data_IF_084556069076
#
_entry.id   IF_084556069076
#
_cell.length_a   1.000
_cell.length_b   1.000
_cell.length_c   1.000
_cell.angle_alpha   90.00
_cell.angle_beta   90.00
_cell.angle_gamma   90.00
#
_symmetry.space_group_name_H-M   'P 1'
#
loop_
_entity.id
_entity.type
_entity.pdbx_description
1 polymer ?
#
# COMPACT_ATOMS: atom_id res chain seq x y z
N UNK A 1 32.05 -18.33 -39.54
CA UNK A 1 30.29 -18.66 -38.93
C UNK A 1 29.90 -17.25 -39.50
N UNK A 2 28.63 -17.39 -40.12
CA UNK A 2 27.53 -16.25 -40.12
C UNK A 2 26.91 -15.63 -38.58
N UNK A 3 27.49 -14.62 -38.57
CA UNK A 3 26.53 -13.79 -37.50
C UNK A 3 25.44 -13.55 -37.86
N UNK A 4 24.36 -14.47 -37.45
CA UNK A 4 23.03 -14.47 -37.64
C UNK A 4 22.65 -13.00 -37.04
N UNK A 5 21.80 -12.07 -38.13
CA UNK A 5 21.17 -10.91 -37.19
C UNK A 5 20.40 -10.72 -36.70
N UNK A 6 20.49 -9.69 -35.66
CA UNK A 6 19.44 -9.62 -35.04
C UNK A 6 18.12 -9.21 -35.18
N UNK A 7 17.10 -10.16 -34.44
CA UNK A 7 15.85 -9.89 -34.90
C UNK A 7 15.33 -8.14 -35.13
N UNK A 8 15.80 -7.12 -34.09
CA UNK A 8 15.94 -5.99 -34.05
C UNK A 8 16.54 -5.00 -35.32
N UNK A 9 17.59 -6.06 -36.26
CA UNK A 9 17.95 -5.65 -37.40
C UNK A 9 17.02 -6.24 -38.28
N UNK A 10 15.77 -6.64 -38.21
CA UNK A 10 15.47 -7.57 -39.65
C UNK A 10 15.44 -8.97 -39.74
N UNK A 11 16.74 -9.52 -38.89
CA UNK A 11 16.85 -10.95 -38.42
C UNK A 11 15.91 -11.96 -38.03
N UNK A 12 15.98 -13.31 -37.72
CA UNK A 12 15.12 -13.98 -37.26
C UNK A 12 15.12 -13.80 -35.75
N UNK A 13 13.57 -13.61 -35.22
CA UNK A 13 13.62 -13.82 -33.83
C UNK A 13 13.99 -15.16 -33.24
N UNK A 14 15.09 -15.14 -32.14
CA UNK A 14 15.25 -16.15 -31.13
C UNK A 14 14.52 -16.79 -30.96
N UNK A 15 12.89 -16.55 -30.33
CA UNK A 15 11.78 -17.23 -29.82
C UNK A 15 10.73 -16.93 -30.45
N UNK A 16 9.99 -18.02 -30.74
CA UNK A 16 8.81 -17.62 -31.80
C UNK A 16 7.40 -17.10 -30.59
N UNK A 17 7.88 -17.46 -29.69
CA UNK A 17 6.87 -16.83 -28.45
C UNK A 17 7.00 -15.51 -27.17
N UNK A 18 6.70 -14.82 -27.08
CA UNK A 18 6.71 -13.60 -26.43
C UNK A 18 6.96 -14.68 -24.84
N UNK A 19 7.89 -13.74 -24.18
CA UNK A 19 8.66 -14.26 -22.54
C UNK A 19 8.11 -13.03 -21.80
N UNK A 20 7.21 -12.93 -21.48
CA UNK A 20 6.65 -12.10 -20.77
C UNK A 20 7.71 -11.42 -19.19
N UNK A 21 7.92 -10.12 -18.64
CA UNK A 21 8.74 -9.54 -17.62
C UNK A 21 8.27 -10.61 -16.75
N UNK A 22 6.62 -10.82 -16.18
CA UNK A 22 5.94 -11.30 -15.01
C UNK A 22 4.75 -11.93 -15.33
N UNK A 23 3.89 -12.68 -14.94
CA UNK A 23 2.61 -13.68 -15.12
C UNK A 23 2.28 -13.65 -13.75
N UNK A 24 1.10 -13.57 -13.63
CA UNK A 24 0.71 -14.55 -12.42
C UNK A 24 0.42 -15.59 -12.35
N UNK A 25 0.78 -16.13 -11.00
CA UNK A 25 0.04 -17.34 -10.46
C UNK A 25 -1.03 -17.39 -10.42
N UNK A 26 -1.80 -18.11 -10.74
CA UNK A 26 -2.92 -18.30 -10.73
C UNK A 26 -3.37 -20.24 -10.76
N UNK A 27 -3.79 -20.45 -9.45
CA UNK A 27 -4.09 -21.74 -9.23
C UNK A 27 -5.14 -22.01 -9.29
N UNK A 28 -5.95 -23.91 -9.21
CA UNK A 28 -7.32 -23.92 -9.36
C UNK A 28 -7.90 -23.71 -7.75
N UNK A 29 -7.53 -23.37 -6.78
CA UNK A 29 -7.79 -22.90 -5.24
C UNK A 29 -8.48 -21.19 -5.83
N UNK A 30 -7.62 -20.47 -6.42
CA UNK A 30 -7.96 -19.19 -7.07
C UNK A 30 -9.46 -19.19 -7.93
N UNK A 31 -9.53 -20.21 -9.28
CA UNK A 31 -10.39 -20.31 -9.75
C UNK A 31 -11.19 -20.56 -8.93
N UNK A 32 -11.18 -21.58 -8.38
CA UNK A 32 -12.28 -22.28 -7.37
C UNK A 32 -13.16 -21.35 -6.33
N UNK A 33 -11.90 -20.42 -5.67
CA UNK A 33 -12.28 -19.04 -5.01
C UNK A 33 -12.99 -18.33 -6.06
N UNK A 34 -13.13 -17.79 -7.41
CA UNK A 34 -14.12 -16.99 -8.13
C UNK A 34 -15.17 -18.15 -8.47
N UNK A 35 -15.10 -19.41 -8.48
CA UNK A 35 -16.25 -20.45 -9.20
C UNK A 35 -17.65 -20.03 -7.80
N UNK A 36 -16.91 -19.99 -6.84
CA UNK A 36 -17.63 -19.99 -5.70
C UNK A 36 -18.46 -18.99 -5.78
N UNK A 37 -17.84 -17.58 -5.84
CA UNK A 37 -18.66 -16.35 -6.24
C UNK A 37 -19.86 -16.53 -7.26
N UNK A 38 -19.13 -16.56 -8.04
CA UNK A 38 -20.07 -16.64 -9.09
C UNK A 38 -21.17 -17.91 -8.95
N UNK A 39 -20.86 -19.03 -8.14
CA UNK A 39 -21.85 -19.88 -7.78
C UNK A 39 -23.21 -19.38 -6.78
N UNK A 40 -22.64 -18.75 -5.71
CA UNK A 40 -23.15 -18.19 -4.48
C UNK A 40 -24.45 -16.79 -4.95
N UNK A 41 -25.15 -16.69 -4.17
CA UNK A 41 -25.91 -15.54 -4.06
C UNK A 41 -25.42 -14.68 -4.49
N UNK A 42 -24.28 -14.18 -4.05
CA UNK A 42 -23.57 -12.49 -4.06
C UNK A 42 -22.76 -12.47 -5.08
N UNK A 43 -22.85 -12.25 -6.22
CA UNK A 43 -21.75 -12.15 -7.07
C UNK A 43 -20.90 -10.66 -7.28
N UNK A 44 -21.78 -9.74 -6.45
CA UNK A 44 -21.40 -8.26 -6.05
C UNK A 44 -21.52 -7.91 -4.33
N UNK A 45 -21.02 -7.54 -4.02
CA UNK A 45 -21.56 -6.93 -2.52
C UNK A 45 -21.63 -7.78 -1.78
N UNK A 46 -21.06 -9.09 -1.58
CA UNK A 46 -21.05 -9.85 -0.70
C UNK A 46 -20.19 -10.18 0.46
N UNK A 47 -19.95 -11.53 0.77
CA UNK A 47 -19.33 -11.49 2.73
C UNK A 47 -17.57 -11.43 2.03
N UNK A 48 -17.38 -12.13 0.86
CA UNK A 48 -15.88 -12.16 0.24
C UNK A 48 -15.39 -10.68 -0.26
N UNK A 49 -16.14 -9.41 -0.38
CA UNK A 49 -15.53 -8.09 -0.40
C UNK A 49 -15.13 -7.95 0.97
N UNK A 50 -16.29 -8.03 2.09
CA UNK A 50 -15.92 -7.57 3.20
C UNK A 50 -14.80 -8.13 4.11
N UNK A 51 -14.62 -9.50 3.74
CA UNK A 51 -13.16 -10.41 4.16
C UNK A 51 -12.05 -9.44 3.52
N UNK A 52 -11.87 -9.61 2.39
CA UNK A 52 -11.23 -9.40 1.19
C UNK A 52 -10.89 -7.31 1.69
N UNK A 53 -11.48 -6.58 1.86
CA UNK A 53 -11.81 -5.26 2.69
C UNK A 53 -10.98 -5.09 3.84
N UNK A 54 -11.40 -6.34 5.03
CA UNK A 54 -11.09 -6.00 6.04
C UNK A 54 -9.19 -6.72 6.07
N UNK A 55 -9.01 -7.86 5.14
CA UNK A 55 -7.35 -8.09 5.05
C UNK A 55 -6.97 -7.00 4.29
N UNK A 56 -7.18 -6.58 3.39
CA UNK A 56 -6.80 -5.74 2.57
C UNK A 56 -6.74 -4.03 3.58
N UNK A 57 -7.59 -3.20 4.16
CA UNK A 57 -8.12 -2.56 5.14
C UNK A 57 -6.23 -2.96 5.90
N UNK A 58 -6.57 -3.71 6.46
CA UNK A 58 -5.35 -4.11 7.65
C UNK A 58 -4.20 -4.07 6.87
N UNK A 59 -3.58 -3.51 5.78
CA UNK A 59 -2.76 -3.32 4.62
C UNK A 59 -2.76 -1.81 3.79
N UNK A 60 -3.77 -1.83 3.52
CA UNK A 60 -4.02 -0.51 2.88
C UNK A 60 -4.44 0.97 3.34
N UNK A 61 -4.30 1.94 3.79
CA UNK A 61 -4.73 2.67 4.54
C UNK A 61 -3.86 3.79 5.47
N UNK A 62 -2.81 3.07 5.63
CA UNK A 62 -1.91 3.44 6.59
C UNK A 62 -1.75 4.93 6.71
N UNK A 63 -1.83 5.61 5.73
CA UNK A 63 -1.30 7.05 5.46
C UNK A 63 -2.30 7.58 5.64
N UNK A 64 -4.15 7.61 5.80
CA UNK A 64 -4.81 8.10 6.18
C UNK A 64 -4.72 7.73 7.83
N UNK A 65 -4.53 7.24 8.38
CA UNK A 65 -4.84 6.53 9.61
C UNK A 65 -4.03 6.88 10.58
N UNK A 66 -2.25 6.52 9.61
CA UNK A 66 -1.46 7.85 10.85
C UNK A 66 -1.85 9.34 11.04
N UNK A 67 -2.93 9.79 10.18
CA UNK A 67 -3.12 10.98 10.26
C UNK A 67 -2.82 11.84 9.32
N UNK A 68 -1.55 11.88 8.15
CA UNK A 68 -0.98 12.83 7.84
C UNK A 68 -1.94 13.52 7.02
N UNK A 69 -1.87 15.09 7.02
CA UNK A 69 -3.32 15.88 6.50
C UNK A 69 -2.40 16.93 5.80
N UNK A 70 -3.35 18.10 5.48
CA UNK A 70 -2.42 19.52 4.52
C UNK A 70 -1.34 19.80 5.54
N UNK A 71 -0.60 20.44 4.58
CA UNK A 71 0.82 20.89 5.09
C UNK A 71 1.89 20.10 5.93
N UNK A 72 0.99 18.77 6.14
CA UNK A 72 2.48 17.62 6.97
C UNK A 72 3.64 17.15 5.98
N UNK A 73 4.60 17.07 6.15
CA UNK A 73 5.37 16.70 5.26
C UNK A 73 5.55 14.81 5.56
N UNK A 74 6.06 14.27 4.42
CA UNK A 74 6.17 12.57 4.67
C UNK A 74 7.19 12.49 3.90
N UNK A 75 8.41 11.77 4.52
CA UNK A 75 9.77 11.58 4.40
C UNK A 75 9.92 9.87 3.27
N UNK A 76 10.14 9.95 2.33
CA UNK A 76 10.13 8.71 1.21
C UNK A 76 10.96 8.54 0.30
N UNK A 77 11.37 7.75 -0.31
CA UNK A 77 12.54 7.15 -1.65
C UNK A 77 11.42 7.69 -2.94
N UNK A 78 12.12 8.26 -3.91
CA UNK A 78 12.46 8.44 -5.37
C UNK A 78 12.07 7.29 -5.86
N UNK A 79 12.71 6.11 -5.38
CA UNK A 79 13.09 4.99 -6.02
C UNK A 79 11.93 4.09 -5.51
N UNK A 80 10.95 4.18 -5.83
CA UNK A 80 9.83 3.38 -5.42
C UNK A 80 8.81 3.37 -6.63
N UNK A 81 8.03 2.89 -6.66
CA UNK A 81 6.32 3.20 -7.17
C UNK A 81 5.99 4.18 -6.97
N UNK A 82 5.02 4.86 -7.56
CA UNK A 82 4.55 6.06 -7.39
C UNK A 82 3.49 6.01 -6.47
N UNK A 83 2.48 4.90 -6.14
CA UNK A 83 2.09 4.83 -5.32
C UNK A 83 2.64 5.40 -3.52
N UNK A 84 3.38 4.98 -3.45
CA UNK A 84 4.24 5.80 -1.66
C UNK A 84 4.16 6.80 -1.82
N UNK A 85 4.35 8.05 -2.82
CA UNK A 85 4.41 9.04 -2.81
C UNK A 85 3.26 9.50 -3.05
N UNK A 86 2.17 9.48 -4.01
CA UNK A 86 0.60 9.42 -4.16
C UNK A 86 -0.46 9.32 -3.00
N UNK A 87 0.00 8.45 -2.24
CA UNK A 87 -0.42 8.07 -0.91
C UNK A 87 -0.85 9.82 -0.24
N UNK A 88 0.45 10.18 -0.24
CA UNK A 88 0.48 11.36 1.06
C UNK A 88 0.12 11.99 0.21
N UNK A 89 -0.16 12.66 -0.94
CA UNK A 89 -0.53 13.36 -2.08
C UNK A 89 -2.34 13.72 -1.55
N UNK A 90 -2.55 12.25 -1.80
CA UNK A 90 -4.32 11.91 -1.85
C UNK A 90 -5.30 12.65 -0.21
N UNK A 91 -3.78 12.59 1.03
CA UNK A 91 -4.27 13.12 2.05
C UNK A 91 -3.77 14.64 1.90
N UNK A 92 -3.31 15.26 0.79
CA UNK A 92 -2.98 17.26 0.91
C UNK A 92 -1.60 16.74 1.63
N UNK A 93 -1.14 15.92 1.91
CA UNK A 93 0.57 16.27 2.51
C UNK A 93 1.80 16.31 1.51
N UNK A 94 2.72 16.68 1.72
CA UNK A 94 4.05 17.03 0.89
C UNK A 94 4.91 15.71 1.13
N UNK A 95 5.29 15.08 -0.15
CA UNK A 95 6.55 13.76 -0.03
C UNK A 95 7.31 14.86 0.01
N UNK A 96 8.58 14.29 0.97
CA UNK A 96 9.75 15.00 0.46
C UNK A 96 10.64 13.06 0.27
N UNK A 97 11.55 13.85 -0.47
CA UNK A 97 12.57 12.44 -1.13
C UNK A 97 13.64 12.68 -0.31
N UNK A 98 13.97 11.64 0.04
CA UNK A 98 15.74 11.17 0.85
C UNK A 98 15.99 10.52 -0.19
N UNK A 99 17.40 10.40 -0.32
CA UNK A 99 17.92 9.24 -1.33
C UNK A 99 18.20 7.85 -0.96
N UNK A 100 18.79 7.26 -1.93
CA UNK A 100 19.01 5.94 -1.67
C UNK A 100 20.67 5.60 -1.20
N UNK A 101 20.44 4.52 -0.32
CA UNK A 101 22.02 3.30 -0.57
C UNK A 101 22.17 2.96 -2.23
N UNK A 102 23.19 3.52 -2.88
CA UNK A 102 23.38 2.98 -4.20
C UNK A 102 23.11 1.14 -4.12
N UNK A 103 24.12 0.65 -3.16
CA UNK A 103 24.24 -0.88 -3.39
C UNK A 103 22.79 -1.77 -2.88
N UNK A 104 21.68 -0.65 -2.32
CA UNK A 104 20.68 -1.52 -1.90
C UNK A 104 19.63 -1.15 -2.69
N UNK A 105 19.58 0.09 -2.95
CA UNK A 105 18.43 0.76 -3.37
C UNK A 105 17.33 1.08 -2.78
N UNK A 106 17.55 0.55 -1.41
CA UNK A 106 16.62 1.50 -0.41
C UNK A 106 17.18 2.62 0.62
N UNK A 107 16.24 3.34 0.97
CA UNK A 107 16.50 4.53 1.42
C UNK A 107 17.27 4.35 2.60
N UNK A 108 18.26 5.52 2.42
CA UNK A 108 19.42 5.64 3.11
C UNK A 108 19.05 5.93 4.24
N UNK A 109 18.95 5.60 5.42
CA UNK A 109 18.73 6.36 7.01
C UNK A 109 19.71 7.47 7.02
N UNK A 110 20.64 7.90 6.56
CA UNK A 110 21.57 9.03 6.79
C UNK A 110 21.26 10.07 6.21
N UNK A 111 20.40 10.11 4.92
CA UNK A 111 20.17 10.70 4.65
C UNK A 111 18.60 11.79 4.87
N UNK A 112 18.08 11.08 5.82
CA UNK A 112 16.55 11.40 6.29
C UNK A 112 16.94 12.40 7.21
N UNK A 113 17.56 12.44 7.88
CA UNK A 113 17.53 13.19 9.06
C UNK A 113 17.73 14.82 8.54
N UNK A 114 18.61 15.29 7.62
CA UNK A 114 18.46 16.44 6.55
C UNK A 114 17.65 17.05 6.29
N UNK A 115 16.49 16.17 6.38
CA UNK A 115 15.23 16.49 5.50
C UNK A 115 14.16 16.82 6.30
N UNK A 116 14.47 16.68 7.71
CA UNK A 116 13.54 16.72 8.68
C UNK A 116 13.21 18.26 9.16
N UNK A 117 12.04 18.53 8.41
CA UNK A 117 11.20 20.21 9.24
C UNK A 117 10.30 19.47 10.74
N UNK A 118 10.27 20.75 11.22
CA UNK A 118 8.23 21.00 11.97
C UNK A 118 7.48 20.35 11.75
N UNK A 119 7.44 20.26 10.17
CA UNK A 119 5.87 19.96 9.70
C UNK A 119 6.25 18.38 9.18
N UNK A 120 7.34 17.68 9.57
CA UNK A 120 7.31 16.16 9.37
C UNK A 120 7.09 15.50 9.75
N UNK A 121 5.81 14.25 9.47
CA UNK A 121 5.24 13.89 10.85
C UNK A 121 5.74 12.19 10.24
N UNK A 122 5.85 11.86 9.12
CA UNK A 122 6.05 10.48 8.78
C UNK A 122 6.95 9.80 7.81
N UNK A 123 7.48 8.97 8.05
CA UNK A 123 8.47 8.00 7.22
C UNK A 123 7.89 7.22 6.08
N UNK A 124 8.38 6.86 5.17
CA UNK A 124 7.31 6.31 4.57
C UNK A 124 8.65 5.16 3.52
N UNK A 125 9.66 4.22 4.27
CA UNK A 125 10.56 3.41 3.60
C UNK A 125 9.69 2.66 2.66
N UNK A 126 10.84 2.20 1.79
CA UNK A 126 10.12 1.17 0.86
C UNK A 126 11.03 -0.08 0.81
N UNK A 127 10.70 -1.21 0.73
CA UNK A 127 11.44 -2.58 0.61
C UNK A 127 11.48 -2.76 -0.67
N UNK A 128 12.43 -2.14 -1.34
CA UNK A 128 12.91 -1.99 -2.67
C UNK A 128 13.18 -3.68 -3.00
N UNK A 129 12.51 -4.17 -4.27
CA UNK A 129 12.70 -5.27 -4.87
C UNK A 129 12.75 -6.18 -3.74
N UNK A 130 11.79 -6.51 -2.59
CA UNK A 130 11.72 -7.13 -1.53
C UNK A 130 13.09 -7.79 -0.32
N UNK A 131 13.56 -6.38 -0.37
CA UNK A 131 14.71 -6.21 0.69
C UNK A 131 14.56 -4.98 2.11
N UNK A 132 14.29 -5.92 3.11
CA UNK A 132 14.23 -5.39 4.12
C UNK A 132 15.16 -4.05 4.36
N UNK A 133 14.30 -2.87 4.30
CA UNK A 133 15.18 -1.67 4.63
C UNK A 133 15.66 -1.77 5.94
N UNK A 134 16.66 -0.80 6.68
CA UNK A 134 17.49 -0.60 7.72
C UNK A 134 16.41 -0.32 8.98
N UNK A 135 15.20 -1.11 8.94
CA UNK A 135 14.37 -0.34 10.12
C UNK A 135 15.00 -0.16 11.41
N UNK A 136 15.66 -0.88 12.17
CA UNK A 136 16.30 -0.08 13.28
C UNK A 136 17.10 0.94 13.25
N UNK A 137 17.34 1.54 12.10
CA UNK A 137 18.00 2.43 12.24
C UNK A 137 17.12 4.31 11.97
N UNK A 138 15.70 3.45 11.42
CA UNK A 138 15.01 4.21 10.79
C UNK A 138 13.87 4.54 12.35
N UNK A 139 13.65 3.27 12.72
CA UNK A 139 12.83 3.69 14.54
C UNK A 139 14.10 4.45 14.97
N UNK A 140 15.14 4.68 15.27
CA UNK A 140 15.79 4.98 16.41
C UNK A 140 15.33 6.92 15.30
N UNK A 141 15.92 7.17 13.90
CA UNK A 141 15.43 8.43 14.21
C UNK A 141 13.70 8.44 14.31
N UNK A 142 12.54 7.59 13.89
CA UNK A 142 11.58 8.41 14.46
C UNK A 142 11.41 8.84 15.73
N UNK A 143 12.14 7.59 16.65
CA UNK A 143 11.76 7.78 18.39
C UNK A 143 12.59 9.29 18.51
N UNK A 144 13.74 9.61 17.68
CA UNK A 144 14.39 10.84 18.14
C UNK A 144 13.46 11.83 17.89
N UNK A 145 12.98 12.02 16.63
CA UNK A 145 12.11 13.35 16.01
C UNK A 145 10.52 13.31 16.57
N UNK A 146 10.01 11.86 17.19
CA UNK A 146 8.39 11.61 16.98
C UNK A 146 7.73 11.32 15.61
N UNK A 147 8.01 10.76 14.84
CA UNK A 147 7.91 10.54 13.82
C UNK A 147 7.02 9.21 13.84
N UNK A 148 6.19 9.22 12.95
CA UNK A 148 5.33 7.91 12.51
C UNK A 148 6.17 6.94 11.48
N UNK A 149 6.12 5.77 11.23
CA UNK A 149 6.59 4.87 9.98
C UNK A 149 5.58 4.20 9.74
N UNK A 150 5.28 3.85 8.43
CA UNK A 150 4.72 3.09 7.22
C UNK A 150 5.89 2.67 6.55
N UNK A 151 5.69 1.26 6.82
CA UNK A 151 6.55 0.28 5.88
C UNK A 151 5.66 0.21 4.63
N UNK A 152 6.04 0.27 3.31
CA UNK A 152 5.65 0.20 1.95
C UNK A 152 6.83 -1.03 1.92
N UNK A 153 5.99 -2.41 2.38
CA UNK A 153 6.42 -3.87 2.24
C UNK A 153 5.64 -4.50 0.48
N UNK A 154 5.37 -3.65 -0.32
CA UNK A 154 4.40 -4.13 -1.47
C UNK A 154 5.67 -5.32 -1.91
N UNK A 155 6.52 -5.25 -2.01
CA UNK A 155 7.48 -6.44 -2.42
C UNK A 155 8.10 -7.36 -1.90
N UNK A 156 7.93 -7.07 -0.66
CA UNK A 156 8.81 -7.96 0.46
C UNK A 156 7.94 -8.76 1.32
N UNK A 157 6.52 -9.37 0.26
CA UNK A 157 5.90 -10.52 1.35
C UNK A 157 6.55 -11.57 1.64
N UNK A 158 6.83 -12.19 3.02
CA UNK A 158 8.04 -13.21 2.88
C UNK A 158 9.03 -12.69 3.36
N UNK A 159 9.71 -11.69 3.54
CA UNK A 159 11.08 -11.60 3.74
C UNK A 159 11.46 -11.34 5.48
N UNK A 160 12.72 -11.38 5.11
CA UNK A 160 12.80 -11.46 7.09
C UNK A 160 14.01 -10.51 7.06
N UNK A 161 14.29 -9.16 8.03
CA UNK A 161 14.85 -8.49 8.54
C UNK A 161 15.54 -9.03 9.87
N UNK A 162 16.73 -9.08 10.09
CA UNK A 162 17.78 -9.88 10.89
C UNK A 162 17.10 -11.44 11.59
N UNK A 163 16.21 -11.96 11.03
CA UNK A 163 15.75 -13.43 11.07
C UNK A 163 14.01 -13.14 11.50
N UNK A 164 14.28 -12.07 11.71
CA UNK A 164 12.11 -11.54 12.02
C UNK A 164 11.52 -11.08 11.06
N UNK A 165 10.36 -12.15 10.31
CA UNK A 165 9.60 -11.68 9.20
C UNK A 165 9.13 -10.55 9.45
N UNK A 166 8.67 -9.62 8.28
CA UNK A 166 8.08 -8.17 7.79
C UNK A 166 6.27 -8.92 8.39
N UNK A 167 6.50 -9.40 8.74
CA UNK A 167 4.83 -9.71 9.08
C UNK A 167 3.73 -8.24 9.90
N UNK A 168 2.64 -8.18 10.16
CA UNK A 168 2.23 -7.32 10.12
C UNK A 168 2.24 -6.58 12.06
N UNK A 169 2.63 -5.48 12.91
CA UNK A 169 2.95 -5.12 13.91
C UNK A 169 1.98 -4.06 14.53
N UNK A 170 1.49 -4.58 15.43
CA UNK A 170 0.39 -2.84 15.88
C UNK A 170 1.30 -1.88 16.64
N UNK A 171 1.72 -1.35 16.15
CA UNK A 171 2.38 -0.04 16.39
C UNK A 171 2.05 1.66 16.44
N UNK A 172 0.67 1.13 15.61
CA UNK A 172 -0.29 1.97 15.11
C UNK A 172 -1.40 2.32 15.66
N UNK A 173 -1.70 2.79 16.67
CA UNK A 173 -2.83 3.33 17.37
C UNK A 173 -3.89 3.63 16.86
N UNK A 174 -3.63 4.94 16.05
CA UNK A 174 -4.81 5.61 15.54
C UNK A 174 -5.25 4.88 14.58
N UNK A 175 -4.29 3.63 13.78
CA UNK A 175 -4.53 3.03 12.52
C UNK A 175 -5.49 2.14 13.02
N UNK A 176 -5.08 1.30 13.96
CA UNK A 176 -5.59 0.20 14.36
C UNK A 176 -7.26 1.01 14.96
N UNK A 177 -7.21 1.84 15.69
CA UNK A 177 -8.54 2.08 16.04
C UNK A 177 -9.34 3.01 14.89
N UNK A 178 -8.60 3.28 13.78
CA UNK A 178 -9.58 3.49 12.69
C UNK A 178 -10.04 2.41 12.05
N UNK A 179 -9.00 1.23 11.77
CA UNK A 179 -9.85 -0.04 11.08
C UNK A 179 -10.68 -0.80 11.98
N UNK A 180 -10.42 -0.72 13.09
CA UNK A 180 -11.54 -1.15 14.42
C UNK A 180 -12.96 -0.69 14.56
N UNK A 181 -13.40 0.63 13.11
CA UNK A 181 -14.20 1.59 13.30
C UNK A 181 -14.48 1.98 11.86
N UNK A 182 -13.91 1.49 10.94
CA UNK A 182 -13.97 1.80 9.56
C UNK A 182 -15.07 0.85 8.75
N UNK A 183 -16.40 1.58 8.67
CA UNK A 183 -16.99 0.64 8.15
C UNK A 183 -17.48 1.17 6.39
N UNK A 184 -16.75 0.09 5.66
CA UNK A 184 -17.24 0.68 4.10
C UNK A 184 -18.89 0.44 3.77
N UNK A 185 -19.11 1.37 3.07
CA UNK A 185 -20.51 1.45 2.73
C UNK A 185 -20.41 1.14 1.05
N UNK A 186 -21.05 0.15 0.09
CA UNK A 186 -20.49 0.24 -1.13
C UNK A 186 -21.29 0.98 -1.63
N UNK A 187 -21.30 1.96 -2.31
CA UNK A 187 -21.87 2.85 -3.59
C UNK A 187 -22.04 2.15 -4.97
N UNK A 188 -23.11 1.92 -5.23
CA UNK A 188 -23.10 1.39 -6.53
C UNK A 188 -23.05 2.51 -7.73
N UNK A 189 -22.20 2.64 -8.69
CA UNK A 189 -22.17 3.66 -9.39
C UNK A 189 -23.23 3.84 -10.51
N UNK A 190 -24.69 3.20 -10.27
CA UNK A 190 -25.85 3.71 -10.92
C UNK A 190 -26.52 4.38 -10.02
N UNK A 191 -26.26 4.54 -8.85
CA UNK A 191 -26.87 5.27 -7.36
C UNK A 191 -26.67 6.79 -7.76
N UNK A 192 -28.62 6.90 -7.74
CA UNK A 192 -28.19 8.62 -8.20
C UNK A 192 -28.21 9.48 -6.56
N UNK A 193 -27.56 10.75 -6.98
CA UNK A 193 -27.45 10.90 -5.83
C UNK A 193 -28.17 10.95 -4.66
N UNK A 194 -29.47 11.21 -4.54
CA UNK A 194 -30.22 10.85 -4.01
C UNK A 194 -30.40 9.53 -3.10
N UNK A 195 -30.37 8.86 -4.19
CA UNK A 195 -29.68 7.22 -3.36
C UNK A 195 -28.72 7.07 -2.29
N UNK A 196 -27.38 8.19 -2.55
CA UNK A 196 -26.61 8.43 -1.79
C UNK A 196 -26.55 8.74 -0.27
N UNK A 197 -27.68 10.21 -0.64
CA UNK A 197 -27.98 11.38 0.72
C UNK A 197 -28.53 10.62 1.26
N UNK A 198 -29.49 9.15 0.70
CA UNK A 198 -30.81 8.37 1.68
C UNK A 198 -29.37 7.41 2.60
N UNK A 199 -28.92 7.20 2.13
CA UNK A 199 -27.68 6.00 3.20
C UNK A 199 -26.82 7.18 4.02
N UNK A 200 -26.63 8.11 3.71
CA UNK A 200 -25.80 9.10 4.18
C UNK A 200 -26.64 9.30 5.52
N UNK A 201 -27.78 9.46 5.21
CA UNK A 201 -29.28 10.25 6.74
C UNK A 201 -29.13 8.60 7.43
N UNK A 202 -29.76 7.49 6.81
CA UNK A 202 -29.73 6.18 7.07
C UNK A 202 -28.51 5.75 7.98
N UNK A 203 -27.03 5.88 8.10
CA UNK A 203 -26.15 5.45 8.69
C UNK A 203 -26.20 7.38 9.99
N UNK A 204 -26.21 7.91 9.62
CA UNK A 204 -25.90 9.28 10.81
C UNK A 204 -27.71 9.14 12.10
N UNK A 205 -28.30 8.54 11.26
CA UNK A 205 -29.73 8.22 12.35
C UNK A 205 -29.44 6.71 12.96
N UNK A 206 -29.21 6.71 12.72
CA UNK A 206 -28.34 4.94 13.34
C UNK A 206 -26.82 5.06 14.45
N UNK A 207 -25.98 6.04 14.06
CA UNK A 207 -25.08 6.14 14.68
C UNK A 207 -25.75 7.62 15.77
N UNK A 208 -26.73 8.44 15.45
CA UNK A 208 -27.28 9.45 16.65
C UNK A 208 -28.21 8.49 17.64
N UNK A 209 -28.34 6.99 17.22
CA UNK A 209 -28.78 6.09 18.19
C UNK A 209 -28.13 5.27 19.02
N UNK A 210 -27.07 5.19 18.94
CA UNK A 210 -26.42 4.63 19.51
C UNK A 210 -25.18 5.56 20.54
N UNK A 211 -25.08 6.76 20.24
CA UNK A 211 -24.58 7.99 20.61
C UNK A 211 -24.92 8.36 21.91
N UNK A 212 -26.09 8.03 22.09
CA UNK A 212 -26.92 8.20 23.68
C UNK A 212 -26.18 7.41 24.57
#
# INVERSE_FOLDING_TARGET
>A
MMTEQLAICGGKPVRDTYLPYGKQWIGDEDVEAVAQILRGDFLTTGPAIAQFEQEVAAYVGAAFAAGIGENDEVITTPMTFAASANCVLYQKGHPVFADIDPLTGNIDPETIEDLITPKTRTIIPVDYTGRPVEIDKIRQISQKYGLTIIEDAAHAYGASYQGVRLDYRPECPQTERFYERIVTLPPFPAMKDQDVQDVIEAVHKVIAHYLR
#
